data_IF_284006090512
#
_entry.id   IF_284006090512
#
_cell.length_a   1.000
_cell.length_b   1.000
_cell.length_c   1.000
_cell.angle_alpha   90.00
_cell.angle_beta   90.00
_cell.angle_gamma   90.00
#
_symmetry.space_group_name_H-M   'P 1'
#
loop_
_entity.id
_entity.type
_entity.pdbx_description
1 polymer ?
#
# COMPACT_ATOMS: atom_id res chain seq x y z
N UNK A 1 -3.51 -20.02 -2.38
CA UNK A 1 -4.91 -20.16 -2.28
C UNK A 1 -5.15 -19.29 -1.24
N UNK A 2 -4.74 -18.91 0.01
CA UNK A 2 -4.84 -17.79 0.81
C UNK A 2 -4.26 -16.47 0.70
N UNK A 3 -3.43 -16.24 -0.31
CA UNK A 3 -2.66 -14.72 -0.60
C UNK A 3 -3.88 -13.74 -1.61
N UNK A 4 -4.30 -14.87 -2.88
CA UNK A 4 -4.89 -14.61 -3.89
C UNK A 4 -6.51 -14.21 -3.35
N UNK A 5 -7.19 -14.93 -2.24
CA UNK A 5 -8.05 -14.68 -2.14
C UNK A 5 -7.70 -13.28 -0.99
N UNK A 6 -6.81 -13.33 -0.33
CA UNK A 6 -7.17 -12.03 0.63
C UNK A 6 -6.83 -10.47 -0.36
N UNK A 7 -5.91 -10.90 -1.35
CA UNK A 7 -5.65 -9.86 -2.48
C UNK A 7 -6.93 -9.19 -3.31
N UNK A 8 -7.83 -10.17 -3.54
CA UNK A 8 -8.92 -9.82 -4.31
C UNK A 8 -9.75 -9.60 -3.73
N UNK A 9 -10.00 -9.98 -2.35
CA UNK A 9 -11.33 -8.83 -1.88
C UNK A 9 -10.10 -7.26 -1.28
N UNK A 10 -8.69 -7.29 -1.17
CA UNK A 10 -8.26 -5.86 -0.72
C UNK A 10 -8.75 -5.38 -2.43
N UNK A 11 -8.46 -5.79 -3.51
CA UNK A 11 -8.39 -5.16 -4.83
C UNK A 11 -9.57 -5.01 -5.15
N UNK A 12 -10.82 -5.67 -4.72
CA UNK A 12 -12.14 -4.96 -4.92
C UNK A 12 -12.49 -3.95 -4.06
N UNK A 13 -12.44 -3.55 -2.57
CA UNK A 13 -12.56 -2.77 -2.30
C UNK A 13 -11.83 -1.65 -2.57
N UNK A 14 -10.47 -1.52 -2.81
CA UNK A 14 -9.41 -0.30 -3.06
C UNK A 14 -9.80 -0.20 -4.91
N UNK A 15 -10.15 -1.10 -5.85
CA UNK A 15 -9.89 -0.71 -7.21
C UNK A 15 -11.39 -0.45 -7.70
N UNK A 16 -12.04 -0.81 -6.90
CA UNK A 16 -14.14 -0.50 -7.28
C UNK A 16 -13.97 1.12 -6.39
N UNK A 17 -13.81 1.59 -5.28
CA UNK A 17 -14.06 2.50 -4.66
C UNK A 17 -13.65 3.46 -5.71
N UNK A 18 -12.18 3.18 -6.09
CA UNK A 18 -12.04 4.14 -7.13
C UNK A 18 -12.19 4.23 -8.43
N UNK A 19 -13.16 2.85 -9.17
CA UNK A 19 -14.02 3.42 -9.89
C UNK A 19 -15.59 4.14 -9.72
N UNK A 20 -16.06 3.52 -8.59
CA UNK A 20 -17.09 4.48 -7.82
C UNK A 20 -16.85 6.19 -7.66
N UNK A 21 -15.55 6.68 -7.40
CA UNK A 21 -15.25 7.69 -7.69
C UNK A 21 -15.07 8.56 -8.90
N UNK A 22 -14.35 7.53 -9.83
CA UNK A 22 -14.42 8.69 -11.24
C UNK A 22 -16.09 8.42 -11.76
N UNK A 23 -17.35 7.87 -11.61
CA UNK A 23 -18.43 7.01 -11.71
C UNK A 23 -19.42 8.43 -11.07
N UNK A 24 -18.95 8.11 -9.98
CA UNK A 24 -19.86 9.76 -9.32
C UNK A 24 -19.60 11.26 -9.77
N UNK A 25 -18.01 11.37 -9.75
CA UNK A 25 -17.61 12.55 -10.73
C UNK A 25 -18.66 12.84 -12.28
N UNK A 26 -18.56 11.67 -13.03
CA UNK A 26 -19.03 11.76 -14.55
C UNK A 26 -20.73 11.76 -13.99
N UNK A 27 -21.60 11.30 -13.20
CA UNK A 27 -22.82 11.29 -12.51
C UNK A 27 -23.80 12.34 -12.22
N UNK A 28 -22.46 12.93 -11.08
CA UNK A 28 -22.96 14.10 -10.13
C UNK A 28 -22.62 15.51 -10.71
N UNK A 29 -21.13 15.80 -11.00
CA UNK A 29 -20.30 16.99 -11.64
C UNK A 29 -21.22 17.01 -13.03
N UNK A 30 -21.86 16.25 -13.60
CA UNK A 30 -22.06 16.96 -15.72
C UNK A 30 -20.83 16.29 -16.01
N UNK A 31 -19.78 15.47 -15.50
CA UNK A 31 -18.88 15.78 -16.48
C UNK A 31 -18.96 14.12 -17.42
N UNK A 32 -19.35 14.46 -18.64
CA UNK A 32 -19.36 13.70 -19.90
C UNK A 32 -18.10 12.60 -19.83
N UNK A 33 -18.58 11.71 -21.02
CA UNK A 33 -17.95 10.38 -21.22
C UNK A 33 -16.33 11.10 -21.84
N UNK A 34 -16.52 12.43 -22.22
CA UNK A 34 -14.88 12.89 -22.56
C UNK A 34 -14.15 12.90 -21.30
N UNK A 35 -14.44 13.26 -19.82
CA UNK A 35 -13.94 13.58 -18.39
C UNK A 35 -13.01 12.10 -18.24
N UNK A 36 -13.57 11.46 -18.86
CA UNK A 36 -12.96 9.91 -18.93
C UNK A 36 -11.57 9.91 -19.86
N UNK A 37 -11.92 10.27 -21.04
CA UNK A 37 -10.57 10.08 -21.73
C UNK A 37 -9.29 11.31 -21.76
N UNK A 38 -10.12 12.40 -21.20
CA UNK A 38 -9.11 13.25 -20.81
C UNK A 38 -8.54 13.40 -19.55
N UNK A 39 -8.59 12.82 -18.42
CA UNK A 39 -8.07 11.92 -17.42
C UNK A 39 -7.78 11.00 -17.37
N UNK A 40 -7.81 10.52 -18.65
CA UNK A 40 -7.04 8.73 -18.72
C UNK A 40 -6.00 8.37 -18.03
N UNK A 41 -4.58 9.53 -18.17
CA UNK A 41 -3.51 9.34 -17.91
C UNK A 41 -3.60 8.84 -16.16
N UNK A 42 -4.59 10.02 -15.81
CA UNK A 42 -4.38 10.11 -14.01
C UNK A 42 -5.06 8.82 -13.43
N UNK A 43 -5.95 8.11 -14.15
CA UNK A 43 -7.18 7.10 -14.41
C UNK A 43 -6.00 5.94 -14.18
N UNK A 44 -5.54 5.80 -14.85
CA UNK A 44 -4.19 4.58 -15.24
C UNK A 44 -3.24 4.61 -14.02
N UNK A 45 -2.87 6.06 -13.85
CA UNK A 45 -1.98 6.27 -12.43
C UNK A 45 -2.51 5.87 -11.36
N UNK A 46 -3.57 6.24 -10.97
CA UNK A 46 -4.20 6.08 -9.88
C UNK A 46 -4.91 4.13 -9.58
N UNK A 47 -5.12 3.50 -10.97
CA UNK A 47 -5.30 2.13 -10.82
C UNK A 47 -3.78 1.30 -10.46
N UNK A 48 -2.57 1.54 -10.99
CA UNK A 48 -1.39 1.33 -10.70
C UNK A 48 -0.87 1.51 -9.34
N UNK A 49 -1.19 2.92 -8.78
CA UNK A 49 -0.97 3.30 -7.16
C UNK A 49 -1.74 2.16 -6.63
N UNK A 50 -3.49 2.22 -7.09
CA UNK A 50 -4.35 0.91 -6.10
C UNK A 50 -3.62 -0.28 -6.19
N UNK A 51 -3.28 -0.90 -7.19
CA UNK A 51 -2.68 -2.40 -7.25
C UNK A 51 -1.32 -2.31 -6.48
N UNK A 52 -0.44 -1.63 -6.38
CA UNK A 52 0.31 -1.45 -5.14
C UNK A 52 0.49 -1.54 -3.95
N UNK A 53 -0.55 -0.37 -3.88
CA UNK A 53 -1.24 -0.42 -2.15
C UNK A 53 -1.69 -1.93 -1.95
N UNK A 54 -2.74 -2.61 -2.79
CA UNK A 54 -2.99 -4.13 -2.95
C UNK A 54 -1.57 -5.26 -2.44
N UNK A 55 -1.06 -5.17 -3.13
CA UNK A 55 0.06 -6.15 -3.15
C UNK A 55 0.68 -5.69 -1.96
N UNK A 56 0.84 -4.50 -1.29
CA UNK A 56 1.78 -4.06 -0.09
C UNK A 56 1.00 -4.56 0.53
N UNK A 57 -0.03 -4.13 0.98
CA UNK A 57 -1.10 -4.73 2.52
C UNK A 57 -0.99 -5.98 2.31
N UNK A 58 -1.65 -6.73 1.23
CA UNK A 58 -1.88 -8.48 1.26
C UNK A 58 -0.62 -8.75 1.94
N UNK A 59 0.84 -8.34 1.34
CA UNK A 59 1.54 -9.20 1.61
C UNK A 59 2.25 -9.10 3.37
N UNK A 60 2.06 -7.54 3.75
CA UNK A 60 2.19 -7.17 5.14
C UNK A 60 1.33 -7.75 6.19
N UNK A 61 0.33 -8.19 5.63
CA UNK A 61 -1.02 -8.69 6.60
C UNK A 61 -0.89 -10.29 6.67
N UNK A 62 -0.58 -10.46 5.18
CA UNK A 62 -0.48 -12.42 5.91
C UNK A 62 1.06 -12.81 6.35
N UNK A 63 2.25 -11.67 6.32
CA UNK A 63 3.04 -11.71 7.02
C UNK A 63 3.11 -12.16 8.75
N UNK A 64 2.44 -10.76 8.81
CA UNK A 64 2.03 -10.51 10.21
C UNK A 64 0.82 -11.73 10.50
N UNK A 65 0.06 -12.02 10.14
CA UNK A 65 -0.73 -13.09 10.01
C UNK A 65 -0.09 -14.46 10.47
N UNK A 66 0.93 -14.66 9.55
CA UNK A 66 1.64 -16.03 9.94
C UNK A 66 2.13 -15.89 11.06
N UNK A 67 3.03 -14.98 11.59
CA UNK A 67 3.80 -14.93 12.86
C UNK A 67 2.56 -15.06 13.75
N UNK A 68 1.50 -14.36 14.18
CA UNK A 68 0.88 -14.53 14.90
C UNK A 68 -0.50 -15.54 15.09
N UNK A 69 -0.43 -16.38 16.14
CA UNK A 69 -1.57 -17.25 16.75
C UNK A 69 -3.08 -16.63 16.61
N UNK A 70 -3.00 -15.21 16.92
CA UNK A 70 -4.36 -14.62 17.22
C UNK A 70 -4.61 -13.66 15.98
N UNK A 71 -5.76 -13.97 15.52
CA UNK A 71 -6.47 -12.88 14.16
C UNK A 71 -6.46 -11.33 15.41
N UNK A 72 -6.62 -11.05 16.43
CA UNK A 72 -6.30 -9.71 16.92
C UNK A 72 -5.06 -9.30 16.71
N UNK A 73 -4.10 -9.92 17.40
CA UNK A 73 -2.74 -9.21 17.80
C UNK A 73 -2.29 -9.07 15.67
N UNK A 74 -2.60 -9.86 15.12
CA UNK A 74 -2.25 -9.66 13.70
C UNK A 74 -3.06 -8.07 13.19
N UNK A 75 -3.87 -8.26 13.36
CA UNK A 75 -4.68 -6.79 13.07
C UNK A 75 -4.29 -5.64 14.13
N UNK A 76 -3.74 -5.39 15.20
CA UNK A 76 -3.00 -4.63 15.85
C UNK A 76 -2.01 -4.41 15.02
N UNK A 77 -1.06 -5.34 14.81
CA UNK A 77 0.57 -5.18 14.63
C UNK A 77 0.68 -4.81 12.96
N UNK A 78 -0.59 -5.03 12.39
CA UNK A 78 -0.95 -4.37 11.14
C UNK A 78 -1.08 -2.59 11.38
N UNK A 79 -2.16 -2.69 11.60
CA UNK A 79 -2.61 -0.74 11.83
C UNK A 79 -1.32 -0.40 12.74
N UNK A 80 -0.31 -0.97 13.58
CA UNK A 80 0.67 -0.18 14.38
C UNK A 80 1.99 -0.36 13.33
N UNK A 81 2.01 -0.79 12.50
CA UNK A 81 2.70 -0.77 11.27
C UNK A 81 2.17 0.21 10.23
N UNK A 82 1.12 0.46 10.06
CA UNK A 82 0.57 1.57 9.12
C UNK A 82 0.73 2.67 9.73
N UNK A 83 -0.30 2.83 10.79
CA UNK A 83 -0.24 4.46 11.88
C UNK A 83 0.90 5.18 12.31
N UNK A 84 1.76 4.11 13.24
CA UNK A 84 2.46 3.86 13.68
C UNK A 84 4.02 4.28 13.02
N UNK A 85 4.15 4.27 12.40
CA UNK A 85 5.18 4.62 11.45
C UNK A 85 5.23 5.51 10.74
N UNK A 86 4.38 5.83 10.18
CA UNK A 86 3.64 7.70 9.93
C UNK A 86 3.90 8.27 10.99
N UNK A 87 3.25 7.87 12.47
CA UNK A 87 3.26 8.86 13.67
C UNK A 87 4.51 9.10 14.08
N UNK A 88 5.43 8.20 13.98
CA UNK A 88 6.49 8.47 13.81
C UNK A 88 7.82 9.79 13.42
N UNK A 89 7.36 9.24 12.03
CA UNK A 89 7.73 9.73 10.83
C UNK A 89 7.56 11.36 10.86
N UNK A 90 6.38 11.63 11.29
CA UNK A 90 5.60 12.78 11.12
C UNK A 90 6.25 13.54 12.57
N UNK A 91 6.52 12.89 13.66
CA UNK A 91 7.49 13.50 15.02
C UNK A 91 8.48 14.12 14.74
N UNK A 92 9.42 13.33 13.94
CA UNK A 92 10.55 13.85 13.32
C UNK A 92 10.69 14.49 12.75
N UNK A 93 10.11 14.51 11.73
CA UNK A 93 9.61 16.07 10.29
C UNK A 93 9.43 17.39 11.47
N UNK A 94 8.65 17.27 12.23
CA UNK A 94 7.89 18.21 12.62
C UNK A 94 8.95 18.80 13.78
N UNK A 95 9.99 17.53 14.45
CA UNK A 95 10.95 18.38 15.48
C UNK A 95 12.51 18.77 14.71
N UNK A 96 13.05 18.01 13.59
CA UNK A 96 14.28 18.07 12.65
C UNK A 96 14.18 18.67 11.33
N UNK A 97 13.11 18.54 10.79
CA UNK A 97 12.52 19.23 9.55
C UNK A 97 13.48 18.29 8.33
N UNK A 98 13.24 17.01 8.89
CA UNK A 98 13.75 15.66 7.76
C UNK A 98 12.44 14.82 7.37
N UNK A 99 12.88 14.46 6.01
CA UNK A 99 11.05 13.61 5.65
C UNK A 99 12.00 12.07 5.72
N UNK A 100 13.54 11.87 5.95
CA UNK A 100 13.90 10.51 5.64
C UNK A 100 13.24 9.51 6.49
N UNK A 101 12.47 9.33 7.52
CA UNK A 101 12.02 8.65 8.06
C UNK A 101 10.58 7.82 7.84
N UNK A 102 9.78 9.04 7.04
CA UNK A 102 8.92 8.25 5.76
C UNK A 102 9.15 7.15 4.60
N UNK A 103 10.65 7.11 4.65
CA UNK A 103 10.77 5.85 3.69
C UNK A 103 10.46 4.68 5.05
N UNK A 104 10.39 4.31 6.30
CA UNK A 104 9.73 3.58 6.57
C UNK A 104 8.90 3.13 6.65
N UNK A 105 7.88 4.16 6.39
CA UNK A 105 5.92 4.14 6.33
C UNK A 105 5.66 3.49 4.92
N UNK A 106 5.23 1.79 5.44
CA UNK A 106 4.37 1.45 3.95
C UNK A 106 3.58 2.64 3.54
N UNK A 107 2.88 3.33 4.03
CA UNK A 107 1.64 4.07 3.67
C UNK A 107 2.27 5.33 2.88
N UNK A 108 3.17 5.81 3.26
CA UNK A 108 3.94 7.55 3.12
C UNK A 108 4.92 7.02 1.39
N UNK A 109 5.08 6.15 1.67
CA UNK A 109 5.90 5.11 0.31
C UNK A 109 5.32 5.16 -0.73
N UNK A 110 4.15 4.23 -0.47
CA UNK A 110 2.86 4.60 -1.10
C UNK A 110 2.39 5.54 -1.88
N UNK A 111 2.27 6.66 -1.09
CA UNK A 111 1.27 7.86 -1.11
C UNK A 111 2.35 8.52 -1.88
N UNK A 112 3.66 8.71 -1.86
CA UNK A 112 4.45 9.38 -2.68
C UNK A 112 5.10 8.84 -4.24
N UNK A 113 4.96 7.49 -4.36
CA UNK A 113 4.65 6.83 -5.57
C UNK A 113 2.87 7.63 -6.23
N UNK A 114 2.50 7.23 -5.76
CA UNK A 114 0.64 7.64 -6.38
C UNK A 114 0.76 8.83 -6.55
N UNK A 115 1.52 9.96 -5.79
CA UNK A 115 1.70 11.16 -6.00
C UNK A 115 2.29 11.47 -7.26
N UNK A 116 3.18 10.78 -7.83
CA UNK A 116 4.04 10.69 -8.82
C UNK A 116 3.57 10.49 -10.27
N UNK A 117 2.47 9.23 -9.93
CA UNK A 117 2.00 8.31 -11.05
C UNK A 117 0.67 9.15 -11.30
N UNK A 118 0.31 10.38 -10.14
CA UNK A 118 -1.22 11.38 -10.54
C UNK A 118 -0.53 12.46 -11.07
N UNK A 119 0.91 12.42 -11.23
CA UNK A 119 1.13 13.99 -11.65
C UNK A 119 1.06 15.51 -10.32
N UNK A 120 0.99 15.23 -9.12
CA UNK A 120 0.49 15.68 -8.41
C UNK A 120 1.96 16.07 -7.08
N UNK A 121 1.64 17.36 -6.30
CA UNK A 121 3.15 17.48 -5.89
C UNK A 121 3.72 16.55 -4.95
N UNK A 122 4.55 16.46 -4.32
CA UNK A 122 4.91 15.40 -3.89
C UNK A 122 5.01 16.43 -1.81
N UNK A 123 4.34 15.91 -1.46
CA UNK A 123 4.79 16.15 0.14
C UNK A 123 5.80 15.31 1.02
N UNK A 124 6.63 15.08 -0.09
CA UNK A 124 7.60 14.60 0.62
C UNK A 124 8.92 14.43 0.07
N UNK A 125 10.12 15.95 0.56
CA UNK A 125 11.42 15.87 0.46
C UNK A 125 12.33 15.12 0.10
N UNK A 126 12.07 13.80 0.32
CA UNK A 126 13.08 13.03 -0.09
C UNK A 126 12.99 12.36 -1.36
N UNK A 127 14.02 12.07 -2.18
CA UNK A 127 13.99 11.30 -3.88
C UNK A 127 12.77 9.82 -3.67
N UNK A 128 12.44 10.01 -4.72
CA UNK A 128 11.54 8.98 -5.18
C UNK A 128 11.97 7.26 -5.11
N UNK A 129 13.18 7.72 -5.43
CA UNK A 129 14.11 6.30 -5.99
C UNK A 129 13.94 5.89 -4.17
N UNK A 130 14.28 6.24 -3.09
CA UNK A 130 13.93 6.10 -1.93
C UNK A 130 12.52 4.59 -1.31
N UNK A 131 11.61 5.48 -1.44
CA UNK A 131 9.84 5.01 -1.70
C UNK A 131 9.99 3.90 -2.46
N UNK A 132 10.74 3.84 -3.77
CA UNK A 132 10.20 2.04 -4.83
C UNK A 132 11.34 1.60 -3.92
N UNK A 133 12.34 1.88 -3.47
CA UNK A 133 13.63 0.79 -2.59
C UNK A 133 12.74 0.52 -1.54
N UNK A 134 12.12 1.28 -0.77
CA UNK A 134 11.69 0.45 0.40
C UNK A 134 10.37 -0.40 0.13
N UNK A 135 9.57 -0.08 -0.50
CA UNK A 135 8.27 -0.54 -1.09
C UNK A 135 9.05 -2.12 -1.52
N UNK A 136 9.30 -2.44 -2.58
CA UNK A 136 10.19 -3.22 -2.94
C UNK A 136 11.08 -4.49 -1.70
N UNK A 137 11.50 -3.57 -1.01
CA UNK A 137 12.27 -4.57 0.36
C UNK A 137 11.56 -4.83 1.19
N UNK A 138 10.22 -3.95 1.82
CA UNK A 138 9.28 -4.28 2.46
C UNK A 138 8.16 -5.36 2.09
N UNK A 139 7.85 -5.22 0.53
CA UNK A 139 7.30 -6.72 -0.01
C UNK A 139 7.79 -7.94 -0.27
N UNK A 140 9.52 -7.72 -0.50
CA UNK A 140 10.63 -8.74 -0.34
C UNK A 140 10.78 -9.87 1.17
N UNK A 141 10.81 -8.41 1.95
CA UNK A 141 10.61 -9.50 2.96
C UNK A 141 9.54 -9.96 3.75
N UNK A 142 8.78 -9.28 3.63
CA UNK A 142 7.30 -9.74 3.94
C UNK A 142 6.85 -11.17 3.02
N UNK A 143 7.43 -11.57 1.95
CA UNK A 143 6.87 -12.97 0.92
C UNK A 143 8.69 -13.47 1.45
N UNK A 144 9.55 -13.80 1.81
CA UNK A 144 10.44 -14.11 2.13
C UNK A 144 10.29 -14.70 4.20
N UNK A 145 9.56 -14.28 4.89
CA UNK A 145 8.48 -14.28 5.73
C UNK A 145 8.02 -15.31 5.29
N UNK A 146 6.99 -15.20 4.51
CA UNK A 146 6.00 -16.42 4.55
C UNK A 146 6.01 -17.51 3.66
N UNK A 147 7.44 -17.39 2.63
CA UNK A 147 7.57 -18.79 2.49
C UNK A 147 8.54 -19.70 3.32
N UNK A 148 9.51 -18.87 4.34
CA UNK A 148 10.20 -19.88 5.16
C UNK A 148 9.30 -20.48 6.36
N UNK A 149 8.06 -19.80 6.69
CA UNK A 149 7.19 -20.37 7.07
C UNK A 149 6.30 -21.18 6.52
N UNK A 150 6.15 -21.10 5.14
CA UNK A 150 5.38 -22.50 4.71
C UNK A 150 6.30 -23.41 4.52
N UNK A 151 7.62 -23.26 4.43
CA UNK A 151 8.20 -24.33 4.47
C UNK A 151 8.81 -25.15 5.37
N UNK A 152 9.08 -23.65 6.92
CA UNK A 152 9.06 -24.77 8.44
C UNK A 152 8.06 -25.45 8.64
N UNK A 153 6.75 -25.32 8.14
CA UNK A 153 5.44 -26.38 8.50
C UNK A 153 5.61 -27.57 7.78
N UNK A 154 6.08 -27.54 6.55
CA UNK A 154 6.26 -28.84 5.56
C UNK A 154 7.56 -29.83 6.26
N UNK A 155 8.84 -29.11 6.74
CA UNK A 155 9.02 -30.34 7.46
C UNK A 155 8.75 -30.80 8.66
N UNK A 156 7.49 -30.67 9.49
CA UNK A 156 7.23 -30.79 11.03
C UNK A 156 6.05 -31.78 10.44
N UNK A 157 6.12 -32.32 8.99
CA UNK A 157 4.96 -33.60 8.95
C UNK A 157 5.73 -34.84 8.37
N UNK A 158 6.86 -34.60 8.67
CA UNK A 158 8.00 -35.99 8.28
C UNK A 158 8.34 -36.72 10.14
#
# INVERSE_FOLDING_TARGET
MKYLSVAVVLGFVIVLSYFVYYTSAIVFNGEGWAYLVDTLPMFVGGLVAGILVVITYTSIGLALSSISQSRFFAAIAFLSVIYGTKLLAMLIETQFDTSILYVLSPYDCLAQIGQWLLGIDSNYNHPLAFSLVSIITINAVCIALLVARVSSLEVTRE
#
